data_IF_639629663259
#
_entry.id   IF_639629663259
#
_cell.length_a   1.000
_cell.length_b   1.000
_cell.length_c   1.000
_cell.angle_alpha   90.00
_cell.angle_beta   90.00
_cell.angle_gamma   90.00
#
_symmetry.space_group_name_H-M   'P 1'
#
loop_
_entity.id
_entity.type
_entity.pdbx_description
1 polymer ?
#
# COMPACT_ATOMS: atom_id res chain seq x y z
N UNK A 1 -12.09 13.30 -25.92
CA UNK A 1 -11.32 12.23 -25.85
C UNK A 1 -11.08 10.74 -26.19
N UNK A 2 -10.09 10.29 -26.35
CA UNK A 2 -9.43 9.39 -27.12
C UNK A 2 -9.88 8.27 -26.47
N UNK A 3 -10.29 7.16 -27.39
CA UNK A 3 -10.76 5.83 -26.76
C UNK A 3 -9.59 5.25 -26.74
N UNK A 4 -9.18 4.89 -25.60
CA UNK A 4 -8.37 3.47 -25.44
C UNK A 4 -9.20 2.07 -25.86
N UNK A 5 -8.29 1.72 -26.34
CA UNK A 5 -8.97 0.60 -26.83
C UNK A 5 -9.05 -0.56 -26.03
N UNK A 6 -10.03 -1.39 -25.96
CA UNK A 6 -10.44 -1.96 -24.82
C UNK A 6 -9.44 -3.13 -24.46
N UNK A 7 -8.86 -3.67 -25.15
CA UNK A 7 -7.39 -4.11 -24.81
C UNK A 7 -6.30 -3.42 -23.79
N UNK A 8 -6.27 -1.91 -24.31
CA UNK A 8 -5.34 -1.33 -23.21
C UNK A 8 -5.71 -1.09 -21.83
N UNK A 9 -7.36 -0.63 -22.34
CA UNK A 9 -7.76 -0.46 -20.85
C UNK A 9 -7.75 -1.63 -19.85
N UNK A 10 -7.83 -2.86 -20.55
CA UNK A 10 -7.69 -4.43 -19.53
C UNK A 10 -6.97 -4.96 -18.84
N UNK A 11 -5.28 -4.51 -19.94
CA UNK A 11 -4.17 -4.23 -19.19
C UNK A 11 -3.82 -3.55 -17.91
N UNK A 12 -4.74 -1.91 -17.93
CA UNK A 12 -4.29 -1.35 -17.15
C UNK A 12 -5.17 -1.38 -15.98
N UNK A 13 -6.31 -1.92 -15.95
CA UNK A 13 -6.88 -2.44 -14.57
C UNK A 13 -6.08 -3.86 -14.16
N UNK A 14 -5.69 -4.93 -14.79
CA UNK A 14 -5.14 -6.02 -14.43
C UNK A 14 -3.91 -5.45 -13.61
N UNK A 15 -2.93 -4.38 -13.93
CA UNK A 15 -2.11 -3.92 -13.25
C UNK A 15 -2.18 -2.69 -12.07
N UNK A 16 -3.43 -2.48 -11.76
CA UNK A 16 -3.99 -1.97 -10.74
C UNK A 16 -4.50 -2.84 -10.25
N UNK A 17 -5.10 -3.85 -10.67
CA UNK A 17 -5.20 -5.38 -9.23
C UNK A 17 -4.14 -5.88 -8.65
N UNK A 18 -2.86 -5.98 -9.59
CA UNK A 18 -1.42 -6.79 -9.25
C UNK A 18 -1.16 -6.36 -7.99
N UNK A 19 -0.98 -4.40 -8.51
CA UNK A 19 -0.56 -3.54 -7.52
C UNK A 19 -1.53 -3.09 -6.16
N UNK A 20 -2.75 -3.30 -6.59
CA UNK A 20 -3.50 -3.13 -5.27
C UNK A 20 -3.39 -4.42 -4.39
N UNK A 21 -3.16 -6.00 -4.83
CA UNK A 21 -3.13 -7.08 -4.21
C UNK A 21 -1.80 -7.00 -3.00
N UNK A 22 -0.51 -6.39 -3.60
CA UNK A 22 0.68 -6.49 -2.52
C UNK A 22 0.95 -5.54 -2.08
N UNK A 23 1.18 -3.93 -2.91
CA UNK A 23 1.41 -2.80 -2.60
C UNK A 23 1.32 -2.27 -0.86
N UNK A 24 0.34 -1.58 -0.76
CA UNK A 24 -0.41 -1.62 0.65
C UNK A 24 0.27 -2.63 1.86
N UNK A 25 -0.40 -3.89 1.74
CA UNK A 25 0.01 -5.04 2.00
C UNK A 25 1.63 -4.91 3.18
N UNK A 26 2.44 -5.13 1.43
CA UNK A 26 3.64 -4.69 1.83
C UNK A 26 4.23 -3.31 2.50
N UNK A 27 3.45 -2.35 2.68
CA UNK A 27 4.12 -1.30 3.70
C UNK A 27 3.72 -1.48 5.11
N UNK A 28 2.18 -2.12 5.23
CA UNK A 28 1.52 -2.20 6.24
C UNK A 28 2.72 -3.49 6.88
N UNK A 29 3.07 -4.38 6.43
CA UNK A 29 4.17 -5.23 6.84
C UNK A 29 5.36 -4.70 7.56
N UNK A 30 6.28 -4.05 6.50
CA UNK A 30 7.74 -3.12 7.22
C UNK A 30 7.02 -2.50 8.23
N UNK A 31 6.10 -1.56 8.04
CA UNK A 31 5.89 -0.28 9.03
C UNK A 31 5.83 -1.34 10.53
N UNK A 32 4.93 -2.24 10.71
CA UNK A 32 4.94 -2.94 11.65
C UNK A 32 6.18 -3.75 12.16
N UNK A 33 6.79 -3.68 11.24
CA UNK A 33 7.99 -4.90 11.91
C UNK A 33 8.88 -3.94 12.66
N UNK A 34 9.31 -2.68 12.03
CA UNK A 34 10.13 -1.64 12.59
C UNK A 34 9.36 -0.89 14.09
N UNK A 35 7.78 -0.84 13.94
CA UNK A 35 7.28 -0.30 14.80
C UNK A 35 7.63 -0.72 16.87
N UNK A 36 7.55 -2.03 17.27
CA UNK A 36 7.98 -2.85 17.84
C UNK A 36 9.14 -2.13 18.69
N UNK A 37 9.95 -1.90 17.61
CA UNK A 37 11.45 -1.12 18.16
C UNK A 37 11.41 0.01 18.31
N UNK A 38 10.62 0.82 17.97
CA UNK A 38 10.53 2.11 18.25
C UNK A 38 9.94 2.86 19.43
N UNK A 39 8.49 1.69 19.60
CA UNK A 39 7.97 1.99 21.00
C UNK A 39 8.77 1.14 22.05
N UNK A 40 9.65 0.08 21.85
CA UNK A 40 10.14 -0.35 23.13
C UNK A 40 11.17 0.59 23.66
N UNK A 41 12.10 1.59 22.40
CA UNK A 41 12.83 2.16 22.85
C UNK A 41 12.39 3.53 22.92
N UNK A 42 11.27 4.27 22.34
CA UNK A 42 10.80 5.29 23.00
C UNK A 42 9.71 5.56 24.47
N UNK A 43 9.24 4.44 24.57
CA UNK A 43 8.13 4.14 25.32
C UNK A 43 6.30 5.20 24.72
N UNK A 44 5.77 4.39 25.33
CA UNK A 44 4.19 5.03 25.50
C UNK A 44 4.06 6.72 24.68
N UNK A 45 4.41 7.41 25.71
CA UNK A 45 4.18 8.96 25.61
C UNK A 45 5.01 9.34 24.27
N UNK A 46 6.05 9.32 24.74
CA UNK A 46 7.06 9.73 22.88
C UNK A 46 6.46 9.33 21.61
N UNK A 47 6.26 7.49 22.00
CA UNK A 47 6.12 7.28 20.85
C UNK A 47 4.66 7.83 20.08
N UNK A 48 3.78 7.86 20.73
CA UNK A 48 2.29 8.46 20.33
C UNK A 48 3.04 9.73 19.72
N UNK A 49 3.39 10.74 20.83
CA UNK A 49 3.99 12.49 20.03
C UNK A 49 4.65 11.79 18.46
N UNK A 50 5.48 11.17 18.92
CA UNK A 50 6.16 11.13 17.50
C UNK A 50 5.28 10.90 15.80
N UNK A 51 4.05 10.26 16.13
CA UNK A 51 3.32 9.52 15.35
C UNK A 51 2.69 10.43 15.29
N UNK A 52 2.09 10.90 15.92
CA UNK A 52 1.06 12.29 15.52
C UNK A 52 1.95 13.14 14.86
N UNK A 53 2.92 13.63 15.43
CA UNK A 53 3.69 14.76 14.70
C UNK A 53 4.30 14.04 13.18
N UNK A 54 4.83 12.84 13.06
CA UNK A 54 5.14 12.51 12.28
C UNK A 54 3.68 12.24 10.64
N UNK A 55 2.97 11.37 10.95
CA UNK A 55 2.12 11.40 10.37
C UNK A 55 0.52 11.98 10.78
N UNK A 56 -0.08 12.47 12.00
CA UNK A 56 -1.09 12.99 11.92
C UNK A 56 -0.92 14.54 11.50
N UNK A 57 0.23 15.36 11.78
CA UNK A 57 0.07 16.25 11.32
C UNK A 57 0.08 16.63 9.55
N UNK A 58 1.16 16.07 8.93
CA UNK A 58 0.89 15.73 6.96
C UNK A 58 -0.58 15.69 6.99
N UNK A 59 -1.23 14.42 7.50
CA UNK A 59 -2.28 14.14 7.32
C UNK A 59 -3.38 15.24 7.48
N UNK A 60 -3.66 15.58 8.45
CA UNK A 60 -4.51 16.64 8.59
C UNK A 60 -3.71 17.99 7.69
N UNK A 61 -2.64 18.41 6.81
CA UNK A 61 -2.58 19.68 6.07
C UNK A 61 -3.13 18.78 4.84
N UNK A 62 -2.82 17.71 4.73
CA UNK A 62 -3.28 16.91 3.13
C UNK A 62 -4.98 17.23 3.11
N UNK A 63 -5.19 16.60 4.05
CA UNK A 63 -6.81 16.58 3.87
C UNK A 63 -7.79 17.49 4.13
N UNK A 64 -7.12 18.96 4.79
CA UNK A 64 -8.11 19.79 4.90
C UNK A 64 -7.56 21.25 4.05
N UNK A 65 -5.98 21.32 3.32
CA UNK A 65 -5.54 22.19 2.29
C UNK A 65 -5.48 21.50 1.09
N UNK A 66 -4.38 20.19 0.98
CA UNK A 66 -3.94 19.70 -0.54
C UNK A 66 -5.03 19.16 -1.27
N UNK A 67 -6.03 18.52 -0.66
CA UNK A 67 -7.26 17.36 -1.11
C UNK A 67 -7.78 18.37 -2.05
N UNK A 68 -7.98 19.58 -0.75
CA UNK A 68 -9.62 20.34 -1.39
C UNK A 68 -9.04 21.50 -2.75
N UNK A 69 -7.78 21.79 -2.40
CA UNK A 69 -7.19 22.59 -3.35
C UNK A 69 -6.68 21.73 -4.72
N UNK A 70 -6.60 20.06 -4.56
CA UNK A 70 -6.07 19.72 -5.36
C UNK A 70 -7.54 19.15 -6.57
N UNK A 71 -8.69 19.14 -5.88
CA UNK A 71 -10.08 18.59 -6.24
C UNK A 71 -10.65 20.45 -7.11
N UNK A 72 -10.71 21.55 -6.20
CA UNK A 72 -10.53 22.52 -7.00
C UNK A 72 -9.76 22.83 -8.44
N UNK A 73 -8.31 22.38 -8.53
CA UNK A 73 -7.51 22.71 -9.68
C UNK A 73 -7.82 21.57 -10.70
N UNK A 74 -8.66 20.22 -10.25
CA UNK A 74 -9.07 19.62 -11.45
C UNK A 74 -10.27 19.75 -11.93
N UNK A 75 -11.45 20.32 -11.01
CA UNK A 75 -12.89 20.62 -11.14
C UNK A 75 -13.17 21.73 -11.34
N UNK A 76 -12.66 22.73 -10.97
CA UNK A 76 -13.19 24.41 -10.30
C UNK A 76 -14.10 24.28 -9.80
N UNK A 77 -14.37 23.23 -8.83
CA UNK A 77 -15.46 23.20 -7.51
C UNK A 77 -14.45 22.88 -6.03
N UNK A 78 -14.80 23.81 -5.25
CA UNK A 78 -13.99 23.38 -3.82
C UNK A 78 -14.34 21.85 -3.35
N UNK A 79 -13.20 21.23 -3.17
CA UNK A 79 -13.22 19.65 -2.85
C UNK A 79 -13.96 19.91 -1.28
N UNK A 80 -14.30 19.02 -0.50
CA UNK A 80 -14.98 18.79 0.60
C UNK A 80 -13.16 17.77 1.24
N UNK A 81 -13.20 17.99 2.86
CA UNK A 81 -11.73 17.60 3.34
C UNK A 81 -12.10 15.95 2.64
N UNK A 82 -10.92 15.12 2.98
CA UNK A 82 -10.39 13.84 2.09
C UNK A 82 -9.53 13.36 2.53
N UNK A 83 -8.89 11.94 2.58
CA UNK A 83 -7.77 11.00 2.89
C UNK A 83 -7.26 11.95 1.53
N UNK A 84 -7.97 11.24 0.41
CA UNK A 84 -7.04 11.06 -1.23
C UNK A 84 -6.41 9.94 -0.77
N UNK A 85 -4.90 9.88 -1.72
CA UNK A 85 -3.91 8.69 -1.57
C UNK A 85 -3.32 8.88 0.42
N UNK A 86 -3.90 9.95 1.07
CA UNK A 86 -3.36 9.92 2.43
C UNK A 86 -4.09 8.90 3.30
N UNK A 87 -5.01 8.57 2.62
CA UNK A 87 -5.88 7.43 3.31
C UNK A 87 -5.22 5.88 4.06
N UNK A 88 -3.64 5.80 3.67
CA UNK A 88 -2.82 4.78 3.55
C UNK A 88 -2.43 5.13 5.70
N UNK A 89 -1.81 6.39 5.19
CA UNK A 89 -1.47 7.22 6.30
C UNK A 89 -2.26 7.39 7.86
N UNK A 90 -3.07 7.33 7.27
CA UNK A 90 -4.21 7.86 8.55
C UNK A 90 -4.92 6.44 9.11
N UNK A 91 -4.70 5.18 7.98
CA UNK A 91 -5.10 3.63 9.04
C UNK A 91 -3.94 2.94 9.41
N UNK A 92 -2.71 4.05 8.90
CA UNK A 92 -0.99 3.17 9.28
C UNK A 92 -1.33 4.13 10.84
N UNK A 93 -1.79 5.16 11.22
CA UNK A 93 -1.61 5.69 12.59
C UNK A 93 -3.05 5.03 13.41
N UNK A 94 -3.92 5.02 12.72
CA UNK A 94 -5.05 4.09 13.79
C UNK A 94 -4.42 2.38 14.53
N UNK A 95 -3.58 1.78 12.90
CA UNK A 95 -3.07 1.08 13.88
C UNK A 95 -1.83 1.03 14.68
N UNK A 96 -1.07 1.45 14.32
CA UNK A 96 -0.19 2.19 15.58
C UNK A 96 -0.03 2.78 16.40
N UNK A 97 -1.46 3.87 16.93
CA UNK A 97 -1.68 4.30 18.31
C UNK A 97 -2.67 2.78 18.93
N UNK A 98 -3.53 1.95 18.54
CA UNK A 98 -4.15 0.65 18.79
C UNK A 98 -3.21 -0.46 19.26
N UNK A 99 -1.62 -0.21 18.60
CA UNK A 99 -1.15 -1.04 19.38
C UNK A 99 0.15 -0.43 20.68
N UNK A 100 -0.37 0.70 20.74
CA UNK A 100 -0.07 1.65 21.70
C UNK A 100 -1.14 1.36 22.97
N UNK A 101 -1.87 1.22 22.07
CA UNK A 101 -3.29 1.11 23.65
C UNK A 101 -2.92 -0.33 24.11
N UNK A 102 -2.71 -1.37 23.28
CA UNK A 102 -2.83 -2.51 23.47
C UNK A 102 -1.50 -2.75 24.19
N UNK A 103 -0.09 -2.33 24.08
CA UNK A 103 0.76 -2.37 24.83
C UNK A 103 1.10 -1.60 26.34
N UNK A 104 -0.15 -0.62 25.85
CA UNK A 104 -0.57 -0.25 27.51
C UNK A 104 -1.29 -0.69 28.56
N UNK A 105 -1.98 -2.10 28.33
CA UNK A 105 -2.87 -2.56 28.83
C UNK A 105 -2.18 -4.14 29.37
N UNK A 106 -1.39 -4.20 27.84
CA UNK A 106 -0.83 -5.95 28.35
C UNK A 106 0.71 -5.53 28.33
N UNK A 107 1.38 -4.87 29.32
CA UNK A 107 2.49 -4.68 29.57
C UNK A 107 3.11 -6.12 29.84
N UNK A 108 2.96 -7.33 29.42
CA UNK A 108 3.65 -8.21 29.39
C UNK A 108 3.56 -8.38 27.77
N UNK A 109 4.99 -8.64 27.29
CA UNK A 109 5.63 -8.63 26.04
C UNK A 109 4.76 -9.53 25.51
N UNK A 110 4.03 -9.59 24.52
CA UNK A 110 3.07 -11.05 23.85
C UNK A 110 4.65 -12.05 23.26
N UNK A 111 5.31 -12.41 23.93
CA UNK A 111 6.14 -13.14 23.39
C UNK A 111 5.62 -14.14 22.94
N UNK A 112 4.91 -14.39 22.01
CA UNK A 112 4.17 -15.94 20.90
C UNK A 112 5.44 -16.24 20.33
N UNK A 113 6.00 -17.16 21.20
CA UNK A 113 7.47 -17.90 20.44
C UNK A 113 6.68 -18.86 19.08
N UNK A 114 6.58 -17.92 18.17
CA UNK A 114 5.86 -18.79 17.28
C UNK A 114 7.06 -18.93 15.94
N UNK A 115 6.91 -20.27 15.55
CA UNK A 115 8.43 -20.90 14.53
C UNK A 115 7.74 -20.32 13.53
N UNK A 116 9.20 -20.31 12.63
CA UNK A 116 9.27 -19.28 11.21
C UNK A 116 7.95 -20.62 10.65
N UNK A 117 6.98 -19.76 9.49
CA UNK A 117 5.64 -20.49 9.17
C UNK A 117 6.43 -21.44 8.09
N UNK A 118 6.02 -22.55 8.09
CA UNK A 118 5.81 -23.95 7.94
C UNK A 118 5.09 -23.69 6.22
N UNK A 119 5.28 -24.41 5.26
CA UNK A 119 3.66 -24.40 4.15
C UNK A 119 2.15 -24.21 4.56
N UNK A 120 2.03 -25.29 5.38
CA UNK A 120 0.93 -25.16 6.08
C UNK A 120 0.56 -23.76 6.72
N UNK A 121 0.91 -22.92 7.35
CA UNK A 121 1.01 -21.77 8.13
C UNK A 121 0.82 -20.88 7.48
N UNK A 122 1.66 -20.28 5.62
CA UNK A 122 1.30 -19.74 4.61
C UNK A 122 0.01 -19.84 3.65
N UNK A 123 -0.46 -21.14 3.73
CA UNK A 123 -1.56 -21.52 3.63
C UNK A 123 -3.12 -21.31 4.06
N UNK A 124 -2.00 -21.05 5.32
CA UNK A 124 -3.63 -20.77 6.13
C UNK A 124 -4.07 -19.04 6.36
N UNK A 125 -2.81 -18.81 6.28
CA UNK A 125 -2.95 -17.24 6.63
C UNK A 125 -3.50 -16.53 5.23
N UNK A 126 -3.33 -16.95 3.62
CA UNK A 126 -3.89 -16.75 2.70
C UNK A 126 -5.22 -17.35 2.86
N UNK A 127 -5.62 -18.68 3.02
CA UNK A 127 -7.20 -18.66 3.45
C UNK A 127 -7.94 -18.12 4.16
N UNK A 128 -7.45 -17.57 5.22
CA UNK A 128 -8.10 -17.04 6.77
C UNK A 128 -8.63 -15.23 6.07
N UNK A 129 -7.51 -14.87 5.17
CA UNK A 129 -7.29 -13.71 5.38
C UNK A 129 -8.42 -13.20 3.55
N UNK A 130 -8.68 -13.74 2.81
CA UNK A 130 -8.80 -14.23 1.39
C UNK A 130 -10.55 -14.77 1.86
N UNK A 131 -11.39 -15.54 2.64
CA UNK A 131 -12.23 -15.82 3.00
C UNK A 131 -12.82 -14.61 4.05
N UNK A 132 -11.62 -14.04 4.89
CA UNK A 132 -12.34 -12.49 5.47
C UNK A 132 -12.52 -11.79 4.67
N UNK A 133 -12.24 -11.41 3.76
CA UNK A 133 -12.16 -10.11 2.92
C UNK A 133 -13.39 -10.68 2.01
N UNK A 134 -13.54 -12.03 1.59
CA UNK A 134 -14.96 -12.39 0.72
C UNK A 134 -16.09 -12.01 1.97
N UNK A 135 -16.26 -12.26 3.24
CA UNK A 135 -17.18 -11.93 3.85
C UNK A 135 -17.37 -10.79 4.20
N UNK A 136 -16.32 -9.56 4.15
CA UNK A 136 -16.18 -8.62 4.44
C UNK A 136 -16.70 -7.72 3.61
N UNK A 137 -16.68 -8.35 1.64
CA UNK A 137 -17.30 -7.95 0.56
C UNK A 137 -18.70 -8.07 0.27
N UNK A 138 -19.02 -9.09 1.00
CA UNK A 138 -20.36 -9.17 1.31
C UNK A 138 -21.42 -8.00 1.73
N UNK A 139 -20.58 -6.93 2.15
CA UNK A 139 -21.41 -5.43 2.99
C UNK A 139 -20.98 -4.44 2.70
N UNK A 140 -19.15 -4.62 2.09
CA UNK A 140 -18.87 -3.64 2.08
C UNK A 140 -17.63 -3.84 0.44
N UNK A 141 -18.36 -3.63 -0.72
CA UNK A 141 -18.04 -4.26 -2.16
C UNK A 141 -16.70 -3.47 -2.43
N UNK A 142 -15.59 -4.15 -3.04
CA UNK A 142 -14.43 -3.10 -3.44
C UNK A 142 -15.25 -1.69 -4.64
N UNK A 143 -14.54 -0.66 -3.95
CA UNK A 143 -14.81 0.64 -4.71
C UNK A 143 -15.92 1.19 -3.88
N UNK A 144 -16.38 1.13 -2.95
CA UNK A 144 -17.35 1.07 -2.00
C UNK A 144 -16.33 1.82 -0.62
N UNK A 145 -16.81 3.35 -0.30
CA UNK A 145 -15.53 3.81 0.88
C UNK A 145 -16.40 3.84 2.25
N UNK A 146 -16.11 3.57 3.11
CA UNK A 146 -16.86 4.16 4.49
C UNK A 146 -15.97 4.69 5.18
N UNK A 147 -16.00 5.75 5.57
CA UNK A 147 -14.83 6.93 5.96
C UNK A 147 -14.06 7.21 5.00
N UNK A 148 -13.93 6.92 3.91
CA UNK A 148 -12.78 7.32 2.75
C UNK A 148 -11.88 6.34 2.93
N UNK A 149 -12.41 4.83 3.34
CA UNK A 149 -11.37 3.87 3.49
C UNK A 149 -12.45 2.48 2.69
N UNK A 150 -11.75 2.10 2.17
CA UNK A 150 -12.14 0.70 0.68
C UNK A 150 -12.11 -0.46 1.86
N UNK A 151 -12.87 -0.93 3.18
CA UNK A 151 -12.74 -1.83 3.77
C UNK A 151 -12.39 -3.23 3.26
N UNK A 152 -13.22 -3.98 2.19
CA UNK A 152 -13.12 -4.80 1.84
C UNK A 152 -11.64 -5.68 1.34
N UNK A 153 -10.61 -4.50 1.55
CA UNK A 153 -8.84 -5.02 1.60
C UNK A 153 -8.88 -5.10 2.50
N UNK A 154 -9.28 -4.56 4.01
CA UNK A 154 -8.77 -4.40 5.46
C UNK A 154 -8.58 -5.84 5.81
N UNK A 155 -8.78 -6.92 5.48
CA UNK A 155 -8.45 -8.10 6.29
C UNK A 155 -7.02 -8.59 5.84
N UNK A 156 -6.61 -8.30 4.46
CA UNK A 156 -5.09 -8.57 4.16
C UNK A 156 -4.26 -7.58 4.66
N UNK A 157 -4.73 -6.26 4.91
CA UNK A 157 -4.22 -5.15 6.03
C UNK A 157 -3.87 -5.33 7.04
N UNK A 158 -4.74 -5.72 7.61
CA UNK A 158 -4.40 -6.16 9.20
C UNK A 158 -4.14 -7.72 9.53
N UNK A 159 -4.29 -8.45 8.57
CA UNK A 159 -2.98 -9.54 8.27
C UNK A 159 -1.69 -9.72 8.07
N UNK A 160 -1.40 -8.29 7.38
CA UNK A 160 0.06 -8.19 7.07
C UNK A 160 0.83 -7.26 8.26
N UNK A 161 -0.13 -6.71 8.44
CA UNK A 161 0.31 -6.10 9.73
C UNK A 161 0.98 -6.20 11.06
N UNK A 162 -0.80 -7.26 11.64
CA UNK A 162 -0.23 -8.28 12.39
C UNK A 162 1.20 -9.48 12.27
N UNK A 163 1.09 -9.62 11.57
CA UNK A 163 2.23 -10.91 10.39
C UNK A 163 3.68 -10.18 10.73
N UNK A 164 3.93 -8.45 10.35
CA UNK A 164 4.78 -8.02 10.52
C UNK A 164 5.35 -7.89 12.33
N UNK A 165 4.30 -7.82 13.49
CA UNK A 165 4.72 -7.63 14.15
C UNK A 165 5.54 -9.02 15.28
N UNK A 166 4.88 -9.79 14.80
CA UNK A 166 4.89 -11.06 14.71
C UNK A 166 6.56 -11.54 14.45
N UNK A 167 6.47 -11.11 13.39
CA UNK A 167 7.85 -11.09 12.28
C UNK A 167 8.90 -11.06 13.03
N UNK A 168 8.90 -9.30 13.86
CA UNK A 168 10.14 -8.71 14.58
C UNK A 168 10.05 -9.09 15.67
N UNK A 169 9.32 -9.75 16.48
CA UNK A 169 9.31 -10.61 17.64
C UNK A 169 9.99 -12.36 17.33
N UNK A 170 9.78 -12.89 16.61
CA UNK A 170 10.51 -13.74 16.37
C UNK A 170 11.65 -13.98 15.34
N UNK A 171 12.54 -12.75 15.04
CA UNK A 171 13.44 -12.75 14.15
C UNK A 171 13.19 -13.51 12.69
N UNK A 172 11.54 -13.32 12.05
CA UNK A 172 11.75 -13.88 11.40
C UNK A 172 12.40 -13.38 9.90
N UNK A 173 12.79 -12.53 9.81
CA UNK A 173 13.18 -11.61 8.70
C UNK A 173 15.00 -12.22 8.85
N UNK A 174 15.37 -12.94 9.72
CA UNK A 174 16.96 -13.30 9.58
C UNK A 174 17.02 -14.79 9.04
N UNK A 175 15.57 -15.40 9.04
CA UNK A 175 15.79 -16.76 8.49
C UNK A 175 15.17 -16.88 6.92
N UNK A 176 14.74 -15.76 6.40
CA UNK A 176 14.13 -15.31 5.30
C UNK A 176 15.24 -15.43 3.78
N UNK A 177 14.91 -16.80 2.77
CA UNK A 177 15.82 -16.40 2.04
C UNK A 177 15.39 -16.77 0.55
N UNK A 178 15.69 -16.19 -0.55
CA UNK A 178 15.21 -16.09 -1.79
C UNK A 178 14.79 -17.44 -2.28
N UNK A 179 15.44 -18.66 -1.90
CA UNK A 179 15.21 -19.72 -2.52
C UNK A 179 14.39 -20.50 -2.10
N UNK A 180 13.35 -19.97 -0.52
CA UNK A 180 12.24 -20.26 -0.15
C UNK A 180 11.33 -19.69 -0.52
N UNK A 181 11.37 -17.88 -0.66
CA UNK A 181 10.76 -17.01 -1.48
C UNK A 181 10.30 -17.78 -3.02
N UNK A 182 10.83 -18.13 -3.80
CA UNK A 182 11.23 -18.07 -5.53
C UNK A 182 10.07 -18.58 -5.75
N UNK A 183 9.07 -20.02 -5.07
CA UNK A 183 8.67 -20.85 -5.31
C UNK A 183 6.70 -20.06 -5.26
N UNK A 184 6.87 -19.16 -4.42
CA UNK A 184 5.96 -18.90 -4.16
C UNK A 184 5.37 -16.85 -5.27
N UNK A 185 6.59 -16.81 -5.33
CA UNK A 185 6.38 -15.61 -6.52
C UNK A 185 6.30 -16.21 -7.91
N UNK A 186 7.39 -17.28 -7.99
CA UNK A 186 6.39 -18.35 -10.18
C UNK A 186 5.13 -18.35 -9.48
N UNK A 187 4.63 -18.89 -8.50
CA UNK A 187 3.22 -19.30 -8.20
C UNK A 187 2.50 -17.72 -8.59
N UNK A 188 2.68 -16.89 -8.22
CA UNK A 188 2.08 -15.49 -8.21
C UNK A 188 2.09 -15.14 -9.31
N UNK A 189 3.47 -14.94 -9.83
CA UNK A 189 3.44 -14.31 -11.60
C UNK A 189 2.98 -15.36 -12.84
N UNK A 190 3.73 -17.19 -12.73
CA UNK A 190 3.19 -17.35 -13.78
C UNK A 190 1.61 -18.21 -13.19
N UNK A 191 0.80 -18.38 -12.31
CA UNK A 191 -0.13 -18.92 -12.13
C UNK A 191 -1.19 -17.68 -11.52
N UNK A 192 -0.52 -16.40 -10.83
CA UNK A 192 -1.90 -15.66 -10.44
C UNK A 192 -1.91 -14.58 -11.54
N UNK A 193 -1.03 -14.11 -12.00
CA UNK A 193 -1.23 -13.03 -13.43
C UNK A 193 -2.19 -13.84 -14.29
N UNK A 194 -2.07 -14.96 -14.90
CA UNK A 194 -2.80 -15.65 -16.47
C UNK A 194 -4.32 -15.88 -15.70
N UNK A 195 -4.40 -16.16 -14.42
CA UNK A 195 -5.22 -16.71 -14.06
C UNK A 195 -6.67 -15.18 -14.02
N UNK A 196 -6.10 -14.48 -13.39
CA UNK A 196 -6.76 -12.65 -13.64
C UNK A 196 -6.77 -12.64 -14.78
N UNK A 197 -5.76 -12.62 -15.84
CA UNK A 197 -6.58 -11.74 -17.06
C UNK A 197 -6.95 -12.83 -17.98
N UNK A 198 -7.24 -13.88 -17.68
CA UNK A 198 -7.73 -15.40 -18.18
C UNK A 198 -9.49 -14.78 -17.61
N UNK A 199 -9.80 -14.95 -16.11
CA UNK A 199 -11.13 -14.63 -15.89
C UNK A 199 -11.43 -13.23 -16.23
N UNK A 200 -10.82 -12.35 -15.98
CA UNK A 200 -11.33 -11.07 -15.95
C UNK A 200 -11.81 -10.66 -17.83
N UNK A 201 -10.99 -11.47 -18.96
CA UNK A 201 -11.53 -11.36 -20.21
C UNK A 201 -12.70 -12.49 -20.34
N UNK A 202 -12.81 -13.07 -19.73
CA UNK A 202 -14.24 -14.39 -19.55
C UNK A 202 -15.32 -13.21 -19.17
N UNK A 203 -15.07 -12.70 -18.22
CA UNK A 203 -16.06 -12.05 -17.60
C UNK A 203 -16.19 -10.22 -18.25
N UNK A 204 -15.33 -9.71 -19.07
CA UNK A 204 -15.18 -8.50 -19.54
C UNK A 204 -16.47 -7.39 -19.28
N UNK A 205 -18.34 -8.47 -19.39
CA UNK A 205 -19.36 -7.48 -19.65
C UNK A 205 -19.65 -7.20 -18.46
N UNK A 206 -18.78 -7.94 -17.26
CA UNK A 206 -19.79 -8.39 -15.59
C UNK A 206 -18.31 -8.14 -14.81
N UNK A 207 -17.87 -6.94 -14.87
CA UNK A 207 -16.63 -6.60 -13.77
C UNK A 207 -17.41 -6.24 -13.00
N UNK A 208 -18.17 -5.91 -12.06
CA UNK A 208 -19.34 -5.57 -11.12
C UNK A 208 -19.11 -6.76 -10.71
N UNK A 209 -19.14 -8.22 -10.48
CA UNK A 209 -19.70 -9.31 -9.73
C UNK A 209 -17.93 -9.43 -9.21
N UNK A 210 -16.96 -9.11 -9.38
CA UNK A 210 -15.44 -8.71 -8.47
C UNK A 210 -15.41 -7.97 -7.32
N UNK A 211 -16.07 -7.19 -7.52
CA UNK A 211 -16.42 -5.96 -6.26
C UNK A 211 -16.58 -6.66 -5.11
N UNK A 212 -18.03 -8.07 -4.78
CA UNK A 212 -18.36 -8.36 -3.91
C UNK A 212 -19.75 -9.23 -4.16
N UNK A 213 -20.32 -9.73 -3.49
CA UNK A 213 -21.81 -10.58 -3.02
C UNK A 213 -21.15 -12.12 -3.30
N UNK A 214 -21.67 -12.69 -3.41
CA UNK A 214 -22.20 -14.87 -3.32
C UNK A 214 -21.64 -15.18 -4.88
N UNK A 215 -20.61 -14.45 -5.31
CA UNK A 215 -20.63 -14.88 -6.59
C UNK A 215 -18.96 -15.37 -6.80
N UNK A 216 -18.92 -16.21 -7.43
CA UNK A 216 -17.34 -16.94 -8.07
C UNK A 216 -16.46 -16.17 -8.11
N UNK A 217 -16.86 -14.70 -8.64
CA UNK A 217 -15.80 -13.93 -8.96
C UNK A 217 -15.34 -12.95 -8.05
N UNK A 218 -16.18 -12.91 -7.16
CA UNK A 218 -16.04 -12.32 -6.07
C UNK A 218 -14.83 -13.12 -5.03
N UNK A 219 -15.25 -14.03 -4.95
CA UNK A 219 -14.51 -15.66 -4.22
C UNK A 219 -13.06 -15.57 -4.63
N UNK A 220 -13.32 -15.61 -5.98
CA UNK A 220 -11.88 -15.71 -6.58
C UNK A 220 -10.82 -14.77 -6.28
N UNK A 221 -11.50 -13.65 -6.65
CA UNK A 221 -10.78 -12.23 -6.51
C UNK A 221 -10.52 -12.35 -4.82
N UNK A 222 -11.43 -12.44 -3.72
CA UNK A 222 -10.83 -12.54 -2.79
C UNK A 222 -9.82 -13.36 -2.38
N UNK A 223 -9.97 -14.67 -2.73
CA UNK A 223 -8.67 -15.89 -2.68
C UNK A 223 -7.16 -15.44 -3.37
N UNK A 224 -7.33 -14.83 -4.69
CA UNK A 224 -6.20 -14.61 -5.20
C UNK A 224 -5.62 -13.23 -4.82
N UNK A 225 -5.98 -12.40 -4.25
CA UNK A 225 -5.21 -11.40 -3.52
C UNK A 225 -3.97 -11.62 -2.73
N UNK A 226 -4.51 -12.36 -1.44
CA UNK A 226 -3.41 -13.14 -0.74
C UNK A 226 -2.54 -13.37 -1.26
N UNK A 227 -2.70 -14.67 -2.55
CA UNK A 227 -1.60 -15.55 -3.10
C UNK A 227 -0.62 -14.72 -3.70
N UNK A 228 -1.09 -13.70 -4.56
CA UNK A 228 -0.43 -12.41 -4.81
C UNK A 228 0.38 -11.74 -4.05
N UNK A 229 -0.43 -11.33 -3.04
CA UNK A 229 0.77 -10.63 -1.29
C UNK A 229 1.35 -11.30 -1.48
N UNK A 230 0.87 -12.63 -0.76
CA UNK A 230 2.11 -13.49 -0.12
C UNK A 230 3.50 -13.85 -0.73
N UNK A 231 3.05 -14.17 -2.34
CA UNK A 231 4.35 -14.58 -3.36
C UNK A 231 4.92 -13.07 -3.77
N UNK A 232 4.65 -12.43 -3.68
CA UNK A 232 5.41 -10.99 -4.30
C UNK A 232 6.10 -9.96 -3.03
N UNK A 233 5.58 -10.21 -1.76
CA UNK A 233 6.26 -9.67 -0.64
C UNK A 233 7.08 -10.45 -0.36
N UNK A 234 6.70 -11.98 0.06
CA UNK A 234 7.97 -13.13 0.74
C UNK A 234 9.20 -13.03 -0.47
N UNK A 235 8.76 -12.70 -1.53
CA UNK A 235 10.22 -12.93 -2.69
C UNK A 235 10.56 -10.59 -2.85
N UNK A 236 10.16 -9.99 -2.49
CA UNK A 236 10.89 -8.57 -2.70
C UNK A 236 11.22 -8.97 -0.98
N UNK A 237 10.93 -9.11 0.06
CA UNK A 237 11.57 -9.08 1.61
C UNK A 237 13.16 -9.81 1.41
N UNK A 238 13.21 -10.98 0.78
CA UNK A 238 14.19 -12.16 0.67
C UNK A 238 15.02 -11.47 0.00
N UNK A 239 14.70 -10.86 -1.71
CA UNK A 239 15.84 -10.55 -2.15
C UNK A 239 16.01 -9.29 -1.87
N UNK A 240 15.46 -8.34 -1.08
CA UNK A 240 16.12 -6.84 -0.49
C UNK A 240 16.47 -7.35 0.46
N UNK A 241 17.26 -7.96 1.11
CA UNK A 241 17.47 -8.48 2.16
C UNK A 241 19.18 -8.81 1.70
N UNK A 242 18.61 -9.80 0.45
CA UNK A 242 19.66 -10.80 -0.11
C UNK A 242 21.42 -9.80 -1.07
N UNK A 243 20.08 -8.72 -1.67
CA UNK A 243 21.01 -7.67 -2.55
C UNK A 243 21.25 -5.93 -2.27
N UNK A 244 20.29 -5.30 -1.64
CA UNK A 244 19.84 -4.19 -1.16
C UNK A 244 19.87 -3.43 -0.44
N UNK A 245 21.02 -4.86 0.84
CA UNK A 245 21.51 -4.22 2.29
C UNK A 245 22.73 -4.05 2.33
N UNK A 246 23.15 -3.24 1.16
CA UNK A 246 24.32 -2.43 1.37
C UNK A 246 24.31 -0.89 1.50
N UNK A 247 24.58 0.05 1.95
CA UNK A 247 24.61 1.26 1.70
C UNK A 247 24.75 2.17 0.18
N UNK A 248 23.76 2.51 -0.50
CA UNK A 248 23.90 2.78 -1.77
C UNK A 248 23.35 4.43 -1.42
N UNK A 249 24.25 5.52 -1.37
CA UNK A 249 23.85 7.01 -1.05
C UNK A 249 23.15 7.68 -1.35
N UNK A 250 22.65 7.13 -2.85
CA UNK A 250 21.53 7.70 -4.01
C UNK A 250 20.21 7.27 -3.20
N UNK A 251 19.68 5.82 -2.75
CA UNK A 251 18.97 4.97 -2.60
C UNK A 251 18.58 5.72 -0.65
N UNK A 252 19.67 5.91 -0.54
CA UNK A 252 19.34 6.57 1.43
C UNK A 252 18.92 7.81 1.28
N UNK A 253 20.03 9.16 0.07
CA UNK A 253 18.76 10.19 -0.08
C UNK A 253 17.48 10.07 -0.68
N UNK A 254 17.02 9.17 -1.71
CA UNK A 254 15.85 8.53 -1.92
C UNK A 254 14.78 8.69 -0.74
N UNK A 255 14.98 7.30 0.27
CA UNK A 255 14.55 6.74 1.19
C UNK A 255 14.40 7.77 2.09
N UNK A 256 15.40 8.83 1.99
CA UNK A 256 14.73 10.31 3.25
C UNK A 256 13.61 10.92 2.82
N UNK A 257 13.54 11.10 1.28
CA UNK A 257 12.72 12.06 0.54
C UNK A 257 11.29 11.61 0.57
N UNK A 258 11.32 9.97 0.39
CA UNK A 258 10.04 9.25 0.04
C UNK A 258 9.03 9.61 0.45
N UNK A 259 8.87 9.53 2.29
CA UNK A 259 6.85 10.28 2.76
C UNK A 259 7.14 11.32 2.13
N UNK A 260 8.00 12.31 1.87
CA UNK A 260 7.26 13.62 0.94
C UNK A 260 6.76 13.14 -0.06
N UNK A 261 7.64 12.41 -0.57
CA UNK A 261 7.78 12.09 -2.44
C UNK A 261 5.52 11.79 -2.10
N UNK A 262 5.45 10.76 -1.31
CA UNK A 262 4.24 10.08 -0.86
C UNK A 262 3.31 11.40 -0.96
N UNK A 263 3.29 12.31 -0.02
CA UNK A 263 2.73 13.32 0.52
C UNK A 263 2.47 14.17 -0.85
N UNK A 264 3.25 14.67 -1.68
CA UNK A 264 3.08 15.60 -2.66
C UNK A 264 3.07 15.34 -4.14
N UNK A 265 2.84 13.50 -4.61
CA UNK A 265 2.93 12.67 -5.80
C UNK A 265 1.57 13.46 -6.68
N UNK A 266 0.15 13.80 -5.69
CA UNK A 266 -1.00 13.56 -6.39
C UNK A 266 -0.99 15.16 -7.19
N UNK A 267 -0.14 15.72 -6.24
CA UNK A 267 0.07 17.43 -6.72
C UNK A 267 0.83 17.54 -8.09
N UNK A 268 2.28 16.53 -8.22
CA UNK A 268 3.27 16.74 -9.13
C UNK A 268 2.22 15.47 -10.58
N UNK A 269 1.56 14.56 -10.28
CA UNK A 269 1.03 13.47 -11.32
C UNK A 269 0.01 14.54 -11.84
N UNK A 270 -1.10 15.37 -10.99
CA UNK A 270 -1.75 16.48 -11.71
C UNK A 270 -1.24 17.08 -12.45
N UNK A 271 -0.40 17.88 -12.00
CA UNK A 271 0.41 19.11 -12.57
C UNK A 271 1.28 18.55 -14.23
N UNK A 272 2.18 17.26 -13.76
CA UNK A 272 2.73 16.32 -15.14
C UNK A 272 1.51 16.35 -16.27
N UNK A 273 0.26 15.73 -15.93
CA UNK A 273 -1.35 15.28 -16.24
C UNK A 273 -1.29 16.39 -17.52
N UNK A 274 -1.67 17.56 -17.10
CA UNK A 274 -2.31 18.80 -17.75
C UNK A 274 -0.99 19.68 -18.76
N UNK A 275 0.35 19.27 -17.87
CA UNK A 275 1.30 19.46 -19.07
C UNK A 275 1.30 18.71 -20.01
N UNK A 276 1.42 17.26 -20.04
CA UNK A 276 1.05 16.39 -21.09
C UNK A 276 0.18 16.24 -22.22
N UNK A 277 -1.41 16.82 -21.71
CA UNK A 277 -2.19 16.53 -22.52
C UNK A 277 -2.10 17.71 -23.04
N UNK A 278 -0.91 18.71 -23.30
CA UNK A 278 -0.88 19.88 -24.37
C UNK A 278 0.20 19.21 -25.18
N UNK A 279 0.07 18.33 -25.16
CA UNK A 279 1.37 17.56 -26.39
C UNK A 279 0.52 16.92 -27.40
N UNK A 280 0.59 16.27 -28.80
CA UNK A 280 -0.08 15.67 -29.64
C UNK A 280 0.13 14.34 -29.92
N UNK A 281 0.53 13.43 -28.62
CA UNK A 281 0.91 12.31 -28.43
C UNK A 281 -0.41 11.67 -27.82
N UNK A 282 -0.11 9.83 -28.37
CA UNK A 282 -1.05 9.14 -28.06
C UNK A 282 -1.39 8.51 -26.32
N UNK A 283 -2.47 8.04 -25.93
CA UNK A 283 -2.51 8.19 -24.77
C UNK A 283 -1.35 7.17 -23.79
N UNK A 284 -1.23 6.09 -24.29
CA UNK A 284 0.64 5.41 -23.89
C UNK A 284 1.63 5.96 -23.44
N UNK A 285 1.80 6.69 -24.59
CA UNK A 285 2.96 7.57 -24.55
C UNK A 285 3.00 8.56 -23.56
N UNK A 286 1.64 9.13 -23.63
CA UNK A 286 1.62 10.33 -22.23
C UNK A 286 1.77 9.64 -21.20
N UNK A 287 0.93 8.34 -21.22
CA UNK A 287 1.21 7.64 -19.54
C UNK A 287 2.90 7.80 -19.07
N UNK A 288 3.70 6.79 -20.15
CA UNK A 288 4.82 7.03 -19.70
C UNK A 288 5.65 7.82 -19.83
N UNK A 289 5.40 9.36 -20.48
CA UNK A 289 6.26 10.14 -20.07
C UNK A 289 5.44 11.07 -18.78
N UNK A 290 4.57 11.11 -18.67
CA UNK A 290 3.99 10.73 -16.86
C UNK A 290 4.92 10.60 -15.85
N UNK A 291 5.40 8.83 -15.75
CA UNK A 291 6.02 8.25 -15.06
C UNK A 291 7.69 8.56 -15.39
N UNK A 292 8.04 8.68 -16.71
CA UNK A 292 9.59 8.97 -16.73
C UNK A 292 9.36 10.72 -15.83
N UNK A 293 9.00 11.35 -16.28
CA UNK A 293 8.96 12.73 -15.43
C UNK A 293 8.39 13.03 -14.01
N UNK A 294 7.34 12.54 -13.71
CA UNK A 294 6.46 12.34 -12.86
C UNK A 294 7.51 12.20 -11.77
N UNK A 295 8.00 10.74 -11.48
CA UNK A 295 9.07 10.42 -10.60
C UNK A 295 10.29 11.12 -10.29
N UNK A 296 11.01 11.85 -11.02
CA UNK A 296 12.04 12.72 -10.61
C UNK A 296 11.30 14.13 -10.04
N UNK A 297 10.18 14.72 -10.26
CA UNK A 297 9.82 15.88 -10.26
C UNK A 297 9.14 15.38 -8.83
N UNK A 298 8.30 14.63 -8.35
CA UNK A 298 8.42 14.05 -7.18
C UNK A 298 9.24 14.33 -6.10
N UNK A 299 10.23 13.52 -6.24
CA UNK A 299 11.69 13.77 -5.59
C UNK A 299 11.96 15.20 -5.33
N UNK A 300 12.41 15.38 -6.32
CA UNK A 300 12.59 17.12 -6.56
C UNK A 300 11.74 17.79 -5.22
N UNK A 301 10.18 17.80 -5.64
CA UNK A 301 9.34 18.52 -5.11
C UNK A 301 9.19 18.26 -3.67
N UNK A 302 9.45 17.04 -3.09
CA UNK A 302 9.40 16.14 -2.06
C UNK A 302 10.38 17.00 -1.43
N UNK A 303 11.48 17.03 -1.31
CA UNK A 303 12.56 18.27 -0.81
C UNK A 303 12.09 19.28 -0.53
N UNK A 304 11.29 20.12 -1.36
CA UNK A 304 11.16 21.19 -0.81
C UNK A 304 10.08 21.51 -0.21
N UNK A 305 9.32 20.07 -0.06
CA UNK A 305 8.02 20.14 0.81
C UNK A 305 8.91 19.82 2.26
N UNK A 306 9.95 19.00 2.47
CA UNK A 306 10.19 18.76 3.66
C UNK A 306 11.36 19.63 4.35
N UNK A 307 12.11 20.62 3.31
CA UNK A 307 12.91 21.47 4.03
C UNK A 307 11.99 22.56 4.59
N UNK A 308 10.30 23.14 3.69
CA UNK A 308 9.44 23.73 4.13
C UNK A 308 8.60 23.52 5.69
N UNK A 309 8.28 22.26 5.39
CA UNK A 309 7.94 21.66 6.89
C UNK A 309 8.77 20.94 8.00
N UNK A 310 10.06 20.96 7.72
CA UNK A 310 10.79 21.07 8.64
C UNK A 310 11.28 22.76 9.83
N UNK A 311 11.21 23.41 8.73
CA UNK A 311 10.86 25.04 9.36
C UNK A 311 9.95 25.05 10.95
N UNK A 312 8.72 24.04 10.75
CA UNK A 312 7.70 24.49 11.02
C UNK A 312 7.79 23.21 12.23
N UNK A 313 8.82 22.42 12.70
CA UNK A 313 8.81 21.31 13.31
C UNK A 313 8.31 20.13 13.23
N UNK A 314 7.77 19.80 11.93
CA UNK A 314 7.02 19.00 11.02
C UNK A 314 7.98 17.65 10.84
N UNK A 315 7.81 16.60 11.08
CA UNK A 315 8.93 15.32 11.05
C UNK A 315 8.66 14.53 9.60
N UNK A 316 9.17 14.62 8.33
CA UNK A 316 8.86 13.88 7.07
C UNK A 316 9.88 12.73 7.13
#
# INVERSE_FOLDING_TARGET
KETTTGLTQGLLSASMGIDQSYFMSLFFFISAYLMPFSFDRKGMKSFIYDRLNRLGIPLLIYSFLVNPLLIYWIYGVWGRPGFGPMWFVFTLLIFELSYAVYRHFCTKRLVLKWKYPAIMGILLFMLMTGAAAFLIRLYVPVGSEVLGLQLGFFPLYIGMYLLGIVAHRNHWLDKICVKNALPWFLIAILCGIPSLLIVMSSFSEQMDLFSGGWDLQALFYALWEPVMCVGICYFLLAYGKAHWNKPMPLVQKLSTDSYAAYFIHPVVVVGCIFVMELLPVSPLMRLALVCVVGIPCCFIAARGVRLVLGTVGVKM
#
